data_IF_647125319128
#
_entry.id   IF_647125319128
#
_cell.length_a   1.000
_cell.length_b   1.000
_cell.length_c   1.000
_cell.angle_alpha   90.00
_cell.angle_beta   90.00
_cell.angle_gamma   90.00
#
_symmetry.space_group_name_H-M   'P 1'
#
loop_
_entity.id
_entity.type
_entity.pdbx_description
1 polymer ?
#
# COMPACT_ATOMS: atom_id res chain seq x y z
N UNK A 1 -25.22 -11.65 21.02
CA UNK A 1 -24.22 -10.59 19.68
C UNK A 1 -23.07 -10.54 20.30
N UNK A 2 -21.69 -10.93 19.89
CA UNK A 2 -20.77 -10.09 20.72
C UNK A 2 -20.80 -8.52 20.16
N UNK A 3 -20.58 -7.42 20.94
CA UNK A 3 -20.40 -5.89 20.60
C UNK A 3 -18.86 -5.76 19.45
N UNK A 4 -18.81 -5.79 18.73
CA UNK A 4 -18.00 -5.32 17.72
C UNK A 4 -16.83 -4.33 18.85
N UNK A 5 -15.35 -4.81 18.39
CA UNK A 5 -14.32 -3.70 20.03
C UNK A 5 -13.85 -2.33 18.77
N UNK A 6 -14.04 -2.57 17.65
CA UNK A 6 -13.87 -1.74 16.66
C UNK A 6 -14.65 -0.91 15.91
N UNK A 7 -14.96 -0.33 15.11
CA UNK A 7 -15.29 -0.11 13.75
C UNK A 7 -14.08 0.46 13.20
N UNK A 8 -14.43 1.05 11.74
CA UNK A 8 -14.24 1.50 10.39
C UNK A 8 -14.32 2.35 9.84
N UNK A 9 -13.47 3.46 9.66
CA UNK A 9 -13.47 4.55 9.06
C UNK A 9 -12.67 4.50 7.57
N UNK A 10 -13.44 5.36 6.65
CA UNK A 10 -12.83 4.55 5.50
C UNK A 10 -12.51 5.91 4.33
N UNK A 11 -11.47 5.73 3.54
CA UNK A 11 -11.49 6.64 2.45
C UNK A 11 -11.38 5.57 1.43
N UNK A 12 -12.39 5.64 0.53
CA UNK A 12 -12.38 4.46 -0.79
C UNK A 12 -12.22 5.34 -1.99
N UNK A 13 -11.26 4.46 -3.10
CA UNK A 13 -10.90 5.03 -4.04
C UNK A 13 -10.67 6.12 -4.68
N UNK A 14 -10.12 7.18 -3.83
CA UNK A 14 -9.24 8.20 -3.69
C UNK A 14 -8.43 8.46 -4.72
N UNK A 15 -8.62 8.82 -5.52
CA UNK A 15 -7.70 9.67 -6.47
C UNK A 15 -6.91 10.65 -6.44
N UNK A 16 -5.60 10.22 -6.49
CA UNK A 16 -4.69 11.05 -5.80
C UNK A 16 -5.04 12.76 -6.96
N UNK A 17 -4.62 13.48 -6.72
CA UNK A 17 -4.44 15.04 -7.12
C UNK A 17 -3.18 15.12 -8.20
N UNK A 18 -1.95 14.80 -7.34
CA UNK A 18 -0.77 14.67 -8.39
C UNK A 18 -0.38 12.60 -8.37
N UNK A 19 0.52 12.98 -9.69
CA UNK A 19 0.90 11.34 -10.04
C UNK A 19 1.95 11.34 -9.07
N UNK A 20 2.11 10.12 -8.62
CA UNK A 20 3.30 9.41 -8.33
C UNK A 20 4.37 8.88 -9.11
N UNK A 21 5.74 9.24 -8.27
CA UNK A 21 6.78 9.14 -8.88
C UNK A 21 7.45 7.91 -8.25
N UNK A 22 7.52 7.10 -9.01
CA UNK A 22 8.37 5.90 -8.89
C UNK A 22 9.81 6.00 -8.99
N UNK A 23 11.14 5.64 -8.31
CA UNK A 23 12.58 6.05 -8.75
C UNK A 23 12.28 4.76 -10.14
N UNK A 24 12.20 3.40 -10.39
CA UNK A 24 12.18 2.79 -11.30
C UNK A 24 10.95 1.72 -11.75
N UNK A 25 10.58 1.94 -12.65
CA UNK A 25 8.99 0.84 -13.04
C UNK A 25 9.65 -0.46 -13.40
N UNK A 26 8.71 -1.47 -13.68
CA UNK A 26 9.69 -2.81 -14.05
C UNK A 26 10.33 -2.67 -15.57
N UNK A 27 10.11 -1.70 -16.31
CA UNK A 27 10.65 -1.38 -17.73
C UNK A 27 11.68 0.09 -17.19
N UNK A 28 12.60 0.16 -16.49
CA UNK A 28 13.63 0.74 -16.57
C UNK A 28 13.08 2.33 -16.50
N UNK A 29 12.02 2.60 -16.60
CA UNK A 29 11.70 4.03 -16.53
C UNK A 29 11.80 4.30 -15.33
N UNK A 30 12.57 5.81 -15.44
CA UNK A 30 12.89 6.64 -14.08
C UNK A 30 11.91 7.64 -13.85
N UNK A 31 11.24 8.15 -13.28
CA UNK A 31 10.40 9.03 -12.62
C UNK A 31 9.11 9.45 -13.48
N UNK A 32 8.88 8.28 -13.95
CA UNK A 32 7.51 8.84 -15.11
C UNK A 32 6.69 8.81 -13.85
N UNK A 33 5.81 9.90 -13.88
CA UNK A 33 4.48 10.33 -13.33
C UNK A 33 3.85 9.61 -13.81
N UNK A 34 3.12 8.77 -12.86
CA UNK A 34 1.84 7.65 -12.98
C UNK A 34 0.37 7.78 -12.18
N UNK A 35 -1.04 8.34 -12.78
CA UNK A 35 -2.01 8.40 -12.26
C UNK A 35 -2.09 6.47 -11.04
N UNK A 36 -2.26 7.15 -10.00
CA UNK A 36 -2.75 6.03 -8.74
C UNK A 36 -3.80 6.90 -7.96
N UNK A 37 -4.81 5.65 -7.65
CA UNK A 37 -5.48 5.46 -7.06
C UNK A 37 -5.56 5.07 -5.32
N UNK A 38 -5.76 5.59 -4.25
CA UNK A 38 -5.82 4.23 -2.80
C UNK A 38 -7.01 5.20 -2.24
N UNK A 39 -7.36 3.55 -1.32
CA UNK A 39 -7.96 3.74 0.17
C UNK A 39 -7.17 3.10 1.08
N UNK A 40 -8.19 4.18 2.33
CA UNK A 40 -7.37 3.76 3.40
C UNK A 40 -8.39 3.26 4.33
N UNK A 41 -8.48 2.39 5.06
CA UNK A 41 -8.91 1.68 6.16
C UNK A 41 -8.36 2.18 7.37
N UNK A 42 -9.08 2.57 8.78
CA UNK A 42 -8.78 2.79 9.78
C UNK A 42 -9.44 1.99 10.65
N UNK A 43 -8.86 1.37 11.80
CA UNK A 43 -9.74 1.14 13.41
C UNK A 43 -9.98 1.95 14.06
N UNK A 44 -11.35 2.16 14.54
CA UNK A 44 -11.52 3.55 15.42
C UNK A 44 -12.34 2.67 16.72
N UNK A 45 -12.00 3.37 17.52
CA UNK A 45 -12.70 2.66 19.13
C UNK A 45 -14.16 3.04 19.22
N UNK A 46 -15.09 1.44 18.80
CA UNK A 46 -16.34 1.79 18.65
C UNK A 46 -17.20 2.45 20.22
N UNK A 47 -16.33 2.37 21.17
CA UNK A 47 -17.13 3.67 22.30
C UNK A 47 -16.80 5.07 21.94
N UNK A 48 -15.88 5.69 21.33
CA UNK A 48 -15.75 6.84 20.65
C UNK A 48 -16.70 6.90 19.86
N UNK A 49 -17.38 5.87 18.85
CA UNK A 49 -18.67 6.22 17.67
C UNK A 49 -19.73 6.11 18.50
N UNK A 50 -20.02 5.54 19.40
CA UNK A 50 -21.16 5.16 20.14
C UNK A 50 -21.68 6.14 21.03
N UNK A 51 -20.45 7.26 21.83
CA UNK A 51 -20.58 8.42 22.42
C UNK A 51 -20.87 9.49 20.93
N UNK A 52 -20.18 9.40 19.98
CA UNK A 52 -20.20 10.30 19.06
C UNK A 52 -22.45 10.36 18.94
N UNK A 53 -22.75 9.01 18.43
CA UNK A 53 -23.68 8.71 17.91
C UNK A 53 -24.87 9.15 19.23
N UNK A 54 -25.11 8.76 20.86
CA UNK A 54 -25.39 9.30 21.96
C UNK A 54 -25.54 10.98 21.67
N UNK A 55 -24.71 11.32 21.68
CA UNK A 55 -24.50 13.29 21.82
C UNK A 55 -24.67 13.85 20.53
N UNK A 56 -24.94 13.57 18.85
CA UNK A 56 -25.31 13.68 17.90
C UNK A 56 -24.15 14.46 17.97
N UNK A 57 -22.73 14.34 17.95
CA UNK A 57 -21.16 15.35 17.80
C UNK A 57 -20.37 14.37 16.95
N UNK A 58 -19.75 15.57 16.08
CA UNK A 58 -19.10 15.08 15.34
C UNK A 58 -17.80 15.03 15.95
N UNK A 59 -17.09 15.31 17.49
CA UNK A 59 -16.13 15.85 18.28
C UNK A 59 -15.17 14.45 18.62
N UNK A 60 -16.06 13.28 18.72
CA UNK A 60 -15.73 12.41 18.99
C UNK A 60 -15.83 11.33 17.98
N UNK A 61 -15.72 11.29 17.00
CA UNK A 61 -14.95 10.76 15.28
C UNK A 61 -14.13 11.50 14.55
N UNK A 62 -13.36 10.97 13.84
CA UNK A 62 -12.53 11.12 12.85
C UNK A 62 -12.91 11.77 11.58
N UNK A 63 -12.44 13.37 11.35
CA UNK A 63 -12.77 14.11 9.99
C UNK A 63 -12.09 13.57 9.23
N UNK A 64 -13.04 12.51 8.17
CA UNK A 64 -12.34 12.05 7.04
C UNK A 64 -11.69 13.42 5.93
N UNK A 65 -12.05 14.35 6.12
CA UNK A 65 -11.67 15.62 5.44
C UNK A 65 -10.11 16.03 5.66
N UNK A 66 -10.19 16.10 7.58
CA UNK A 66 -8.73 16.21 7.74
C UNK A 66 -7.16 15.34 7.17
N UNK A 67 -8.15 13.83 7.51
CA UNK A 67 -7.78 12.67 6.69
C UNK A 67 -7.05 12.51 5.58
N UNK A 68 -8.21 12.89 4.61
CA UNK A 68 -7.22 13.29 3.26
C UNK A 68 -6.77 14.01 3.01
N UNK A 69 -6.67 15.58 3.95
CA UNK A 69 -5.97 16.41 3.53
C UNK A 69 -4.59 15.89 4.41
N UNK A 70 -4.28 15.14 5.34
CA UNK A 70 -3.17 15.13 5.64
C UNK A 70 -2.08 14.11 4.64
N UNK A 71 -2.72 13.00 4.14
CA UNK A 71 -2.62 12.38 3.54
C UNK A 71 -1.73 12.76 2.20
N UNK A 72 -2.79 13.86 1.27
CA UNK A 72 -3.22 14.53 0.41
C UNK A 72 -1.67 15.30 0.47
N UNK A 73 -1.09 16.13 1.83
CA UNK A 73 -0.05 17.13 1.74
C UNK A 73 1.31 16.28 2.28
N UNK A 74 1.20 14.94 2.80
CA UNK A 74 2.06 14.01 2.91
C UNK A 74 2.98 13.23 1.61
N UNK A 75 2.28 13.18 0.56
CA UNK A 75 2.18 12.67 -0.51
C UNK A 75 3.01 13.22 -1.65
N UNK A 76 2.34 15.05 -1.49
CA UNK A 76 2.91 15.86 -2.34
C UNK A 76 4.60 16.42 -1.64
N UNK A 77 4.23 16.31 -0.09
CA UNK A 77 5.60 16.78 0.35
C UNK A 77 6.70 15.73 0.00
N UNK A 78 6.28 14.51 -0.13
CA UNK A 78 7.01 13.12 -0.48
C UNK A 78 7.26 13.00 -2.24
N UNK A 79 6.73 13.79 -2.69
CA UNK A 79 7.14 14.09 -3.95
C UNK A 79 7.92 15.13 -4.25
N UNK A 80 7.72 16.62 -3.63
CA UNK A 80 9.07 17.33 -4.18
C UNK A 80 10.60 16.71 -3.72
N UNK A 81 10.40 15.75 -2.88
CA UNK A 81 11.66 15.02 -2.60
C UNK A 81 12.13 14.17 -3.71
N UNK A 82 11.23 13.80 -4.74
CA UNK A 82 11.82 13.15 -5.89
C UNK A 82 11.76 13.49 -6.83
N UNK A 83 11.73 14.63 -7.38
CA UNK A 83 11.87 15.43 -8.29
C UNK A 83 13.40 16.18 -8.50
N UNK A 84 14.23 16.00 -9.43
CA UNK A 84 15.48 16.05 -9.49
C UNK A 84 15.37 17.45 -9.59
N UNK A 85 16.29 18.36 -9.48
CA UNK A 85 16.79 19.58 -9.22
C UNK A 85 18.11 19.79 -10.39
N UNK A 86 17.11 19.91 -11.66
CA UNK A 86 17.79 19.97 -13.52
C UNK A 86 19.39 20.80 -13.05
N UNK A 87 19.66 21.44 -12.16
CA UNK A 87 21.02 22.37 -11.63
C UNK A 87 22.17 21.67 -10.75
N UNK A 88 21.52 20.40 -10.60
CA UNK A 88 22.30 19.92 -9.53
C UNK A 88 23.31 19.01 -10.19
N UNK A 89 24.42 19.76 -10.53
CA UNK A 89 25.91 19.88 -11.58
C UNK A 89 26.73 17.83 -11.60
N UNK A 90 25.82 17.35 -10.75
CA UNK A 90 26.57 16.31 -10.70
C UNK A 90 25.59 14.82 -10.42
N UNK A 91 25.09 13.48 -11.24
CA UNK A 91 24.22 12.50 -11.58
C UNK A 91 24.56 11.86 -10.34
N UNK A 92 25.76 11.66 -9.71
CA UNK A 92 26.13 10.99 -8.77
C UNK A 92 25.37 11.22 -7.08
N UNK A 93 25.38 12.27 -7.26
CA UNK A 93 25.28 13.04 -5.82
C UNK A 93 23.57 13.10 -5.61
N UNK A 94 22.68 12.07 -6.29
CA UNK A 94 20.98 12.18 -6.23
C UNK A 94 20.73 11.64 -4.98
N UNK A 95 19.81 12.05 -3.91
CA UNK A 95 19.31 11.86 -2.89
C UNK A 95 19.08 10.45 -2.81
N UNK A 96 19.16 9.48 -2.02
CA UNK A 96 19.93 8.10 -1.92
C UNK A 96 17.79 7.34 -1.34
N UNK A 97 17.16 8.48 -1.29
CA UNK A 97 15.50 7.83 -1.25
C UNK A 97 15.12 7.66 -2.33
N UNK A 98 14.95 6.11 -2.87
CA UNK A 98 14.43 5.91 -3.89
C UNK A 98 13.02 5.44 -3.31
N UNK A 99 12.28 6.05 -4.06
CA UNK A 99 10.89 5.64 -3.37
C UNK A 99 9.65 4.83 -4.29
N UNK A 100 9.80 3.68 -4.18
CA UNK A 100 8.89 2.68 -4.32
C UNK A 100 7.57 2.61 -3.91
N UNK A 101 6.37 2.19 -4.82
CA UNK A 101 4.99 1.69 -4.70
C UNK A 101 4.52 1.62 -3.00
N UNK A 102 5.95 1.24 -2.06
CA UNK A 102 5.44 0.68 -0.81
C UNK A 102 5.83 1.90 0.67
N UNK A 103 6.61 2.69 -0.26
CA UNK A 103 7.55 3.95 0.53
C UNK A 103 6.17 4.74 0.54
N UNK A 104 5.47 4.78 -0.57
CA UNK A 104 4.04 5.55 -0.46
C UNK A 104 3.12 5.39 0.32
N UNK A 105 2.48 3.77 0.24
CA UNK A 105 1.80 3.33 1.08
C UNK A 105 2.13 3.31 2.64
N UNK A 106 3.01 3.57 2.78
CA UNK A 106 3.85 3.94 4.32
C UNK A 106 3.73 5.40 5.15
N UNK A 107 3.99 6.13 3.45
CA UNK A 107 3.67 7.58 3.84
C UNK A 107 1.96 7.38 4.02
N UNK A 108 1.68 7.01 3.62
CA UNK A 108 -0.51 7.55 4.07
C UNK A 108 -0.22 6.92 4.66
N UNK A 109 0.05 5.26 5.53
CA UNK A 109 -0.32 5.04 6.62
C UNK A 109 -0.07 5.51 7.42
N UNK A 110 1.60 6.59 7.86
CA UNK A 110 1.92 7.18 8.29
C UNK A 110 1.23 8.61 8.76
N UNK A 111 0.81 9.36 7.60
CA UNK A 111 -0.35 10.45 7.50
C UNK A 111 -1.46 9.94 8.35
N UNK A 112 -2.36 8.67 8.25
CA UNK A 112 -3.67 8.33 8.84
C UNK A 112 -3.00 7.60 10.07
N UNK A 113 -2.11 7.43 10.23
CA UNK A 113 -1.88 6.85 12.13
C UNK A 113 -1.59 8.71 12.81
N UNK A 114 -1.27 9.45 12.30
CA UNK A 114 -0.68 10.86 12.78
C UNK A 114 -1.93 11.56 13.27
N UNK A 115 -2.96 11.10 12.31
CA UNK A 115 -4.57 12.03 11.95
C UNK A 115 -5.16 11.29 13.23
N UNK A 116 -5.23 10.33 13.31
CA UNK A 116 -6.26 8.91 14.05
C UNK A 116 -5.88 9.43 15.61
N UNK A 117 -4.30 9.55 15.95
CA UNK A 117 -4.06 9.32 17.21
C UNK A 117 -4.04 11.47 17.68
N UNK A 118 -3.85 12.50 16.98
CA UNK A 118 -4.40 13.47 16.92
C UNK A 118 -5.80 13.95 17.56
N UNK A 119 -6.37 13.22 16.69
CA UNK A 119 -7.85 13.08 16.90
C UNK A 119 -8.26 11.93 18.36
N UNK A 120 -8.04 11.30 18.49
CA UNK A 120 -8.00 10.32 19.94
C UNK A 120 -7.01 10.75 20.99
N UNK A 121 -6.42 12.05 21.13
CA UNK A 121 -5.01 12.21 22.03
C UNK A 121 -5.85 14.35 21.98
N UNK A 122 -6.73 14.60 21.31
CA UNK A 122 -7.51 15.86 21.41
C UNK A 122 -8.33 15.75 22.19
N UNK A 123 -9.19 15.11 22.31
CA UNK A 123 -10.03 14.67 23.40
C UNK A 123 -9.48 14.44 25.00
N UNK A 124 -9.28 15.51 25.16
CA UNK A 124 -8.76 16.02 26.60
C UNK A 124 -9.48 15.22 27.69
N UNK A 125 -8.98 13.88 28.32
CA UNK A 125 -9.79 12.98 28.90
C UNK A 125 -9.08 12.93 30.24
N UNK A 126 -9.29 12.53 31.34
CA UNK A 126 -8.91 12.25 32.30
C UNK A 126 -8.63 10.73 32.71
N UNK A 127 -7.41 10.28 32.81
CA UNK A 127 -6.50 9.06 32.36
C UNK A 127 -7.76 7.83 33.64
N UNK A 128 -8.47 8.18 33.99
CA UNK A 128 -9.40 7.26 34.29
C UNK A 128 -10.66 7.06 34.04
N UNK A 129 -11.11 7.84 32.78
CA UNK A 129 -11.94 7.65 31.87
C UNK A 129 -12.43 6.43 31.42
N UNK A 130 -13.74 5.76 31.97
CA UNK A 130 -14.04 4.46 31.18
C UNK A 130 -13.62 3.87 29.81
N UNK A 131 -13.67 4.88 28.94
CA UNK A 131 -13.45 4.70 27.42
C UNK A 131 -11.83 4.19 27.21
N UNK A 132 -11.25 4.62 27.86
CA UNK A 132 -9.91 4.44 27.58
C UNK A 132 -9.28 2.93 28.65
N UNK A 133 -10.18 2.58 29.26
CA UNK A 133 -9.75 1.46 30.20
C UNK A 133 -10.65 0.37 29.11
N UNK A 134 -11.40 0.76 27.87
CA UNK A 134 -11.65 -0.31 26.65
C UNK A 134 -10.59 -1.18 25.98
N UNK A 135 -10.84 -2.45 25.87
CA UNK A 135 -9.46 -3.60 25.43
C UNK A 135 -8.75 -2.72 23.96
N UNK A 136 -10.06 -2.01 23.08
CA UNK A 136 -9.03 -1.72 21.80
C UNK A 136 -7.74 -0.71 22.65
N UNK A 137 -8.03 0.03 23.41
CA UNK A 137 -6.86 0.91 23.83
C UNK A 137 -5.57 0.15 24.59
N UNK A 138 -6.16 -0.44 25.36
CA UNK A 138 -5.33 -1.71 25.98
C UNK A 138 -4.55 -2.84 25.17
N UNK A 139 -5.15 -3.12 24.66
CA UNK A 139 -4.84 -4.69 23.68
C UNK A 139 -4.04 -3.71 22.14
N UNK A 140 -4.02 -2.44 22.31
CA UNK A 140 -3.78 -1.86 21.12
C UNK A 140 -3.74 -2.21 19.58
N UNK A 141 -4.77 -2.68 19.25
CA UNK A 141 -5.78 -3.11 18.28
C UNK A 141 -6.04 -2.49 17.16
N UNK A 142 -5.03 -1.22 16.79
CA UNK A 142 -4.95 -0.45 15.99
C UNK A 142 -4.76 -1.31 14.60
N UNK A 143 -5.14 -0.95 13.84
CA UNK A 143 -5.40 -1.75 12.53
C UNK A 143 -5.71 -0.43 11.33
N UNK A 144 -4.41 -0.19 10.55
CA UNK A 144 -4.38 0.73 9.11
C UNK A 144 -4.25 0.04 8.17
N UNK A 145 -5.44 -0.19 7.29
CA UNK A 145 -5.25 -1.06 5.79
C UNK A 145 -4.87 0.30 4.87
N UNK A 146 -3.69 0.49 4.04
CA UNK A 146 -3.68 1.01 2.81
C UNK A 146 -3.87 0.37 1.57
N UNK A 147 -4.39 0.90 0.63
CA UNK A 147 -5.12 0.25 -0.95
C UNK A 147 -4.25 1.07 -1.35
N UNK A 148 -3.28 0.26 -2.78
CA UNK A 148 -2.97 1.57 -3.51
C UNK A 148 -2.89 0.92 -5.01
N UNK A 149 -3.29 1.57 -6.01
CA UNK A 149 -3.79 1.11 -7.08
C UNK A 149 -2.73 2.19 -8.38
N UNK A 150 -1.94 1.45 -9.03
CA UNK A 150 -1.24 2.19 -10.24
C UNK A 150 -1.12 1.49 -11.17
N UNK A 151 -2.92 2.04 -12.43
CA UNK A 151 -3.34 1.27 -13.24
C UNK A 151 -1.81 1.42 -14.32
N UNK A 152 -1.34 1.97 -14.57
CA UNK A 152 -0.30 2.70 -16.00
C UNK A 152 0.95 1.98 -15.16
N UNK A 153 1.41 1.12 -14.27
CA UNK A 153 3.06 1.04 -13.48
C UNK A 153 3.35 0.06 -14.35
N UNK A 154 2.42 -1.35 -14.79
CA UNK A 154 3.25 -2.19 -15.58
C UNK A 154 2.44 -1.98 -16.95
N UNK A 155 3.20 -1.51 -18.46
CA UNK A 155 2.49 -1.43 -19.88
C UNK A 155 2.17 -2.35 -20.04
N UNK A 156 2.46 -4.06 -19.77
CA UNK A 156 1.65 -5.28 -20.11
C UNK A 156 0.62 -5.76 -19.16
N UNK A 157 0.09 -5.47 -18.42
CA UNK A 157 -0.44 -5.49 -17.28
C UNK A 157 -1.46 -4.85 -17.24
N UNK A 158 -3.00 -5.14 -17.77
CA UNK A 158 -4.09 -4.77 -17.82
C UNK A 158 -4.64 -3.51 -16.76
N UNK A 159 -4.76 -4.72 -15.60
CA UNK A 159 -4.92 -3.95 -14.73
C UNK A 159 -3.91 -3.70 -13.63
N UNK A 160 -3.10 -3.14 -13.93
CA UNK A 160 -1.85 -2.81 -13.54
C UNK A 160 -1.13 -3.30 -12.10
N UNK A 161 -0.60 -2.38 -10.80
CA UNK A 161 -0.16 -2.88 -9.86
C UNK A 161 -0.99 -2.02 -8.81
N UNK A 162 -1.17 -3.12 -7.90
CA UNK A 162 -1.79 -2.87 -6.64
C UNK A 162 -1.03 -3.45 -5.51
N UNK A 163 -1.08 -2.25 -4.08
CA UNK A 163 -0.31 -2.46 -3.07
C UNK A 163 -1.26 -2.49 -1.86
N UNK A 164 -1.40 -3.78 -0.72
CA UNK A 164 -2.11 -3.53 -0.01
C UNK A 164 -1.16 -3.56 1.31
N UNK A 165 -1.23 -2.51 1.87
CA UNK A 165 -0.49 -2.54 3.33
C UNK A 165 -1.04 -2.53 4.75
N UNK A 166 -1.14 -3.84 5.58
CA UNK A 166 -1.85 -3.61 6.33
C UNK A 166 -0.68 -3.54 7.67
N UNK A 167 -1.02 -2.64 8.39
CA UNK A 167 -0.11 -1.90 9.73
C UNK A 167 -0.52 -2.26 11.07
N UNK A 168 -0.35 -2.91 11.33
CA UNK A 168 -0.70 -2.90 12.96
C UNK A 168 -0.01 -3.09 14.22
N UNK A 169 -0.20 -2.18 15.22
CA UNK A 169 0.67 -1.70 16.48
C UNK A 169 2.04 -1.26 15.83
N UNK A 170 1.88 0.16 15.45
CA UNK A 170 2.72 0.87 15.31
C UNK A 170 4.02 1.33 16.97
N UNK A 171 5.52 1.03 16.64
CA UNK A 171 6.25 1.10 17.66
C UNK A 171 5.90 2.88 18.18
N UNK A 172 6.23 2.71 19.45
CA UNK A 172 5.41 3.70 20.35
C UNK A 172 6.76 4.32 20.97
N UNK A 173 8.29 3.81 20.87
CA UNK A 173 9.07 4.74 21.09
C UNK A 173 10.31 3.95 20.08
N UNK A 174 11.18 5.17 19.55
CA UNK A 174 12.14 4.71 18.77
C UNK A 174 13.15 3.57 18.50
N UNK A 175 13.30 3.19 20.30
CA UNK A 175 14.36 1.72 20.74
C UNK A 175 13.41 0.62 19.79
N UNK A 176 12.20 0.45 19.83
CA UNK A 176 11.25 -0.86 19.55
C UNK A 176 11.37 -0.78 17.70
N UNK A 177 12.46 -0.91 16.99
CA UNK A 177 12.06 -1.09 15.47
C UNK A 177 11.10 -2.11 14.71
N UNK A 178 10.37 -2.82 15.96
CA UNK A 178 9.53 -3.64 15.11
C UNK A 178 7.72 -3.25 14.46
N UNK A 179 7.58 -2.96 13.45
CA UNK A 179 6.17 -2.44 12.88
C UNK A 179 5.23 -3.89 12.47
N UNK A 180 4.76 -4.64 13.07
CA UNK A 180 3.98 -5.38 12.57
C UNK A 180 3.23 -4.66 11.50
N UNK A 181 3.03 -6.05 10.69
CA UNK A 181 2.73 -5.37 9.11
C UNK A 181 2.51 -6.62 7.93
N UNK A 182 1.38 -6.44 7.50
CA UNK A 182 1.36 -7.21 6.09
C UNK A 182 1.75 -6.40 4.88
N UNK A 183 2.24 -6.55 4.38
CA UNK A 183 2.48 -6.42 2.63
C UNK A 183 1.94 -7.80 2.09
N UNK A 184 1.22 -6.68 0.97
CA UNK A 184 0.81 -7.78 -0.70
C UNK A 184 0.78 -7.05 -1.65
N UNK A 185 1.90 -6.97 -2.71
CA UNK A 185 1.90 -6.17 -3.65
C UNK A 185 1.50 -7.61 -5.24
N UNK A 186 0.50 -7.02 -5.84
CA UNK A 186 -0.28 -8.02 -6.56
C UNK A 186 -0.19 -7.18 -8.27
N UNK A 187 -0.08 -7.39 -9.24
CA UNK A 187 0.46 -7.27 -10.35
C UNK A 187 -0.53 -8.29 -10.98
N UNK A 188 -1.92 -7.70 -12.02
CA UNK A 188 -3.11 -8.40 -12.50
C UNK A 188 -3.08 -8.00 -13.86
N UNK A 189 -3.67 -9.05 -14.75
CA UNK A 189 -3.67 -8.78 -16.11
C UNK A 189 -2.62 -9.14 -16.88
N UNK A 190 -1.52 -9.62 -16.68
CA UNK A 190 -0.26 -9.93 -17.58
C UNK A 190 -0.46 -10.86 -18.58
N UNK A 191 -0.32 -9.95 -20.21
CA UNK A 191 -0.61 -10.62 -21.26
C UNK A 191 0.40 -11.33 -21.29
N UNK A 192 0.70 -12.16 -21.39
CA UNK A 192 1.92 -13.17 -22.42
C UNK A 192 1.38 -14.21 -23.68
N UNK A 193 2.44 -14.17 -24.59
CA UNK A 193 2.06 -15.07 -25.72
C UNK A 193 3.23 -16.38 -24.95
N UNK A 194 2.37 -17.61 -25.13
CA UNK A 194 3.54 -19.16 -24.74
C UNK A 194 2.24 -19.82 -24.71
N UNK A 195 3.45 -20.81 -25.15
CA UNK A 195 3.01 -22.44 -26.01
C UNK A 195 2.56 -23.32 -24.55
N UNK A 196 1.64 -23.93 -24.90
CA UNK A 196 1.02 -24.30 -23.10
C UNK A 196 -0.07 -25.24 -24.43
N UNK A 197 0.72 -26.76 -24.09
CA UNK A 197 -0.19 -27.59 -24.60
C UNK A 197 0.49 -29.13 -23.54
N UNK A 198 -0.54 -29.95 -23.30
CA UNK A 198 -0.62 -31.09 -23.28
C UNK A 198 0.06 -32.39 -24.64
N UNK A 199 -0.93 -32.02 -25.14
CA UNK A 199 -0.21 -32.67 -26.89
C UNK A 199 0.26 -32.39 -27.19
N UNK A 200 1.10 -32.57 -28.24
CA UNK A 200 1.75 -32.49 -29.34
C UNK A 200 1.26 -31.49 -30.21
N UNK A 201 -0.11 -30.91 -30.97
CA UNK A 201 -0.78 -30.16 -31.55
C UNK A 201 -0.61 -28.67 -30.97
N UNK A 202 -1.18 -28.99 -29.57
CA UNK A 202 -1.20 -27.58 -28.74
C UNK A 202 0.20 -26.70 -28.58
N UNK A 203 0.87 -27.41 -28.49
CA UNK A 203 2.82 -26.93 -28.72
C UNK A 203 3.08 -26.09 -30.27
N UNK A 204 2.23 -25.91 -31.27
CA UNK A 204 2.34 -25.78 -32.59
C UNK A 204 2.38 -24.03 -32.43
N UNK A 205 0.99 -22.99 -32.04
CA UNK A 205 1.37 -22.07 -31.99
C UNK A 205 0.90 -21.40 -30.28
N UNK A 206 1.10 -19.83 -30.33
CA UNK A 206 1.32 -19.27 -29.11
C UNK A 206 -0.24 -18.89 -28.81
N UNK A 207 -0.62 -19.47 -27.84
CA UNK A 207 -1.93 -18.76 -27.25
C UNK A 207 -1.01 -17.85 -25.52
N UNK A 208 -2.35 -16.55 -26.13
CA UNK A 208 -2.28 -15.76 -24.48
C UNK A 208 -3.09 -15.97 -24.09
N UNK A 209 -1.99 -15.73 -22.82
CA UNK A 209 -2.65 -16.35 -21.47
C UNK A 209 -2.94 -15.15 -20.45
N UNK A 210 -3.60 -14.78 -19.52
CA UNK A 210 -3.63 -14.15 -18.46
C UNK A 210 -2.70 -14.11 -17.00
N UNK A 211 -1.96 -13.63 -16.59
CA UNK A 211 -0.97 -14.20 -15.48
C UNK A 211 -1.08 -12.86 -14.11
N UNK A 212 -1.50 -13.65 -13.35
CA UNK A 212 -0.95 -12.56 -12.29
C UNK A 212 -0.10 -13.42 -11.21
N UNK A 213 0.89 -11.70 -10.99
CA UNK A 213 1.81 -12.08 -9.85
C UNK A 213 1.16 -11.39 -8.55
N UNK A 214 1.46 -12.66 -7.35
CA UNK A 214 1.62 -12.01 -6.05
C UNK A 214 2.37 -12.07 -5.32
N UNK A 215 3.06 -11.09 -4.37
CA UNK A 215 3.96 -11.12 -3.20
C UNK A 215 3.64 -10.62 -2.61
N UNK A 216 4.09 -11.66 -1.06
CA UNK A 216 3.37 -11.35 0.34
C UNK A 216 4.72 -11.41 1.15
N UNK A 217 4.30 -10.03 2.30
CA UNK A 217 5.69 -10.12 2.94
C UNK A 217 4.46 -9.84 4.74
N UNK A 218 5.24 -10.47 5.59
CA UNK A 218 4.54 -10.75 6.62
C UNK A 218 5.69 -10.50 7.98
N UNK A 219 5.60 -9.38 8.81
CA UNK A 219 6.38 -9.67 10.06
C UNK A 219 8.06 -8.75 9.17
N UNK A 220 8.58 -7.83 9.93
CA UNK A 220 9.92 -7.39 9.64
C UNK A 220 10.54 -5.88 10.33
N UNK A 221 12.20 -6.29 10.28
CA UNK A 221 12.58 -5.11 11.25
C UNK A 221 13.40 -4.09 10.06
N UNK A 222 13.14 -4.20 9.01
CA UNK A 222 13.75 -3.39 8.26
C UNK A 222 13.15 -2.47 7.20
N UNK A 223 13.06 -1.41 6.43
CA UNK A 223 12.44 -1.15 4.85
C UNK A 223 12.24 -1.66 4.32
N UNK A 224 10.50 -1.99 3.98
CA UNK A 224 10.16 -2.87 2.81
C UNK A 224 10.81 -2.75 1.13
N UNK A 225 11.47 -3.47 0.64
CA UNK A 225 11.49 -3.04 -0.69
C UNK A 225 11.41 -4.31 -1.12
N UNK A 226 10.58 -5.20 -2.01
CA UNK A 226 10.82 -6.16 -2.92
C UNK A 226 11.36 -5.29 -4.25
N UNK A 227 12.60 -5.37 -3.83
CA UNK A 227 13.26 -4.72 -5.37
C UNK A 227 13.56 -5.92 -6.49
N UNK A 228 12.77 -6.98 -6.04
CA UNK A 228 12.93 -8.25 -6.61
C UNK A 228 11.58 -7.79 -7.47
N UNK A 229 10.51 -7.51 -7.09
CA UNK A 229 9.11 -7.49 -7.87
C UNK A 229 8.91 -7.19 -9.53
N UNK A 230 10.08 -5.85 -9.79
CA UNK A 230 10.28 -5.17 -10.47
C UNK A 230 10.97 -6.00 -11.55
N UNK A 231 12.20 -6.41 -11.08
CA UNK A 231 13.16 -7.73 -11.68
C UNK A 231 12.42 -8.92 -12.15
N UNK A 232 11.29 -9.60 -11.11
CA UNK A 232 10.46 -10.75 -11.25
C UNK A 232 9.47 -10.37 -12.44
N UNK A 233 9.11 -8.99 -12.71
CA UNK A 233 8.11 -8.58 -13.89
C UNK A 233 8.34 -8.44 -15.28
N UNK A 234 9.57 -7.96 -14.69
CA UNK A 234 10.59 -7.83 -16.07
C UNK A 234 10.87 -9.10 -16.97
N UNK A 235 11.53 -9.81 -15.75
CA UNK A 235 11.62 -11.39 -16.33
C UNK A 235 10.43 -11.94 -16.86
N UNK A 236 9.03 -12.38 -16.14
CA UNK A 236 7.55 -12.85 -16.56
C UNK A 236 7.32 -12.28 -18.17
N UNK A 237 7.55 -11.03 -18.40
CA UNK A 237 6.82 -10.20 -19.09
C UNK A 237 7.83 -9.67 -20.48
N UNK A 238 9.53 -10.51 -20.21
CA UNK A 238 10.54 -10.69 -21.27
C UNK A 238 10.08 -12.05 -21.71
N UNK A 239 10.48 -12.90 -20.65
CA UNK A 239 9.96 -14.30 -21.28
C UNK A 239 9.11 -14.63 -22.33
N UNK A 240 7.88 -13.74 -21.91
CA UNK A 240 6.59 -13.82 -23.42
C UNK A 240 7.44 -13.92 -24.28
N UNK A 241 8.63 -12.83 -24.70
CA UNK A 241 9.35 -13.06 -26.43
C UNK A 241 10.35 -14.45 -26.57
N UNK A 242 10.48 -14.98 -25.84
CA UNK A 242 11.25 -16.06 -25.86
C UNK A 242 10.61 -17.63 -26.29
N UNK A 243 10.88 -18.78 -26.89
CA UNK A 243 10.48 -20.03 -26.89
C UNK A 243 10.54 -20.48 -25.50
N UNK A 244 9.95 -20.45 -24.55
CA UNK A 244 10.19 -21.13 -22.71
C UNK A 244 9.22 -22.03 -22.92
N UNK A 245 9.49 -23.65 -22.99
CA UNK A 245 8.96 -24.74 -22.07
C UNK A 245 8.51 -24.76 -20.90
N UNK A 246 8.00 -23.73 -20.26
CA UNK A 246 7.56 -24.02 -19.09
C UNK A 246 6.70 -25.15 -18.42
N UNK A 247 7.51 -26.16 -17.89
CA UNK A 247 6.58 -26.90 -17.23
C UNK A 247 5.87 -26.29 -16.08
N UNK A 248 4.45 -26.15 -16.52
CA UNK A 248 4.05 -25.50 -15.13
C UNK A 248 3.45 -27.14 -14.18
N UNK A 249 4.48 -27.30 -13.21
CA UNK A 249 3.98 -27.71 -12.38
C UNK A 249 2.66 -27.59 -11.45
N UNK A 250 1.57 -27.58 -11.90
CA UNK A 250 -0.28 -26.86 -11.07
C UNK A 250 0.27 -27.77 -9.36
N UNK A 251 0.70 -27.30 -8.91
CA UNK A 251 0.41 -27.99 -7.00
C UNK A 251 -0.82 -27.65 -7.05
N UNK A 252 -1.35 -29.07 -7.24
CA UNK A 252 -3.13 -28.69 -6.44
C UNK A 252 -2.42 -28.91 -5.22
N UNK A 253 -3.31 -27.89 -4.26
CA UNK A 253 -3.31 -28.46 -2.42
C UNK A 253 -4.98 -28.74 -2.79
#
# INVERSE_FOLDING_TARGET
MAKSMCDYIQLRDVQLPVPVYLQRDAWRRTNKPQPATFSVRLSYPAALISLAAENDTVGHTLDYGTLYRSIESAIISSNKDAIPDENAGDPSTRPSHSKDIVDVALTISDAAHKVLWSEIGATEHAKDDAVYLDHWFTEKKEEITVDLHLPKAILRAERGLFCTLVTRRRPVKEEDNFMDFDLTVRIEGIRCACIIGVNPHEREDKQIVELALTFRQSKGKTHMIPKEYQTMVSKVAEVSLLPVEVDLYIWRY
#
